data_IF_328025604326
#
_entry.id   IF_328025604326
#
_cell.length_a   1.000
_cell.length_b   1.000
_cell.length_c   1.000
_cell.angle_alpha   90.00
_cell.angle_beta   90.00
_cell.angle_gamma   90.00
#
_symmetry.space_group_name_H-M   'P 1'
#
loop_
_entity.id
_entity.type
_entity.pdbx_description
1 polymer ?
#
# COMPACT_ATOMS: atom_id res chain seq x y z
N UNK A 1 25.25 39.50 6.79
CA UNK A 1 25.00 38.33 6.88
C UNK A 1 25.90 37.47 7.15
N UNK A 2 26.62 36.54 8.13
CA UNK A 2 27.81 36.21 7.89
C UNK A 2 26.75 34.73 7.52
N UNK A 3 27.44 33.40 7.16
CA UNK A 3 27.26 32.05 6.83
C UNK A 3 26.55 31.87 7.34
N UNK A 4 26.98 32.05 8.93
CA UNK A 4 26.41 31.28 10.09
C UNK A 4 24.92 31.39 10.52
N UNK A 5 24.66 32.85 9.90
CA UNK A 5 23.51 33.09 9.69
C UNK A 5 22.43 32.29 8.58
N UNK A 6 23.35 32.44 7.38
CA UNK A 6 22.62 31.45 6.49
C UNK A 6 22.09 29.71 6.84
N UNK A 7 23.04 29.16 7.22
CA UNK A 7 23.18 27.66 8.15
C UNK A 7 22.00 27.49 9.20
N UNK A 8 22.00 28.56 9.73
CA UNK A 8 20.72 28.83 10.59
C UNK A 8 19.22 28.91 10.12
N UNK A 9 19.30 28.86 9.00
CA UNK A 9 18.33 29.04 8.08
C UNK A 9 17.98 28.28 7.31
N UNK A 10 19.22 27.30 6.59
CA UNK A 10 19.03 26.01 5.51
C UNK A 10 19.22 25.06 6.78
N UNK A 11 19.72 24.94 8.06
CA UNK A 11 19.20 23.87 8.88
C UNK A 11 18.00 23.86 9.13
N UNK A 12 16.92 22.97 8.60
CA UNK A 12 15.65 23.29 9.26
C UNK A 12 15.39 22.53 10.55
N UNK A 13 14.98 23.20 11.88
CA UNK A 13 15.07 22.76 13.21
C UNK A 13 14.27 21.63 13.33
N UNK A 14 13.74 20.57 12.36
CA UNK A 14 13.61 19.31 12.29
C UNK A 14 13.33 19.01 10.71
N UNK A 15 14.56 18.45 10.54
CA UNK A 15 14.75 17.50 8.73
C UNK A 15 14.01 16.44 9.28
N UNK A 16 13.03 16.59 8.32
CA UNK A 16 11.98 15.82 8.10
C UNK A 16 12.45 14.33 7.60
N UNK A 17 12.82 12.92 8.28
CA UNK A 17 13.48 12.22 8.05
C UNK A 17 12.56 11.12 6.73
N UNK A 18 12.88 10.59 6.38
CA UNK A 18 12.56 9.49 5.48
C UNK A 18 13.44 8.24 5.40
N UNK A 19 12.22 7.02 5.15
CA UNK A 19 12.38 6.13 5.59
C UNK A 19 12.04 5.10 4.21
N UNK A 20 12.97 4.09 3.75
CA UNK A 20 12.31 3.08 2.68
C UNK A 20 12.16 1.95 3.73
N UNK A 21 11.45 0.99 3.19
CA UNK A 21 10.94 0.04 3.65
C UNK A 21 10.89 -1.00 2.37
N UNK A 22 10.96 -2.19 2.11
CA UNK A 22 10.53 -2.61 0.95
C UNK A 22 10.29 -4.45 1.73
N UNK A 23 9.51 -5.14 0.95
CA UNK A 23 8.94 -5.92 1.60
C UNK A 23 8.32 -6.92 0.22
N UNK A 24 8.01 -8.07 1.03
CA UNK A 24 8.04 -9.01 -0.01
C UNK A 24 6.35 -9.85 0.63
N UNK A 25 5.46 -9.29 0.03
CA UNK A 25 3.78 -9.61 0.02
C UNK A 25 3.66 -10.91 -0.15
N UNK A 26 2.82 -12.02 1.00
CA UNK A 26 2.81 -13.01 0.50
C UNK A 26 1.86 -13.79 1.28
N UNK A 27 0.91 -14.61 0.76
CA UNK A 27 -0.53 -15.35 1.26
C UNK A 27 -1.56 -14.84 1.06
N UNK A 28 -1.92 -13.60 0.48
CA UNK A 28 -3.11 -12.99 0.04
C UNK A 28 -3.94 -14.17 -0.21
N UNK A 29 -4.02 -15.17 -1.50
CA UNK A 29 -5.01 -16.08 -1.63
C UNK A 29 -5.62 -16.91 -0.37
N UNK A 30 -5.01 -17.44 0.71
CA UNK A 30 -5.27 -18.18 0.99
C UNK A 30 -6.21 -17.35 2.61
N UNK A 31 -6.43 -16.40 2.74
CA UNK A 31 -7.26 -15.29 3.58
C UNK A 31 -8.18 -14.54 2.65
N UNK A 32 -8.34 -14.54 1.59
CA UNK A 32 -9.26 -13.83 0.41
C UNK A 32 -10.65 -14.18 1.12
N UNK A 33 -10.98 -12.82 0.99
CA UNK A 33 -12.59 -12.92 0.61
C UNK A 33 -13.64 -12.26 0.07
N UNK A 34 -14.01 -12.67 -0.86
CA UNK A 34 -14.86 -11.69 -2.17
C UNK A 34 -16.28 -11.15 -1.43
N UNK A 35 -16.61 -10.10 -1.61
CA UNK A 35 -17.85 -9.86 -1.50
C UNK A 35 -18.12 -9.04 -2.92
N UNK A 36 -19.77 -9.63 -3.03
CA UNK A 36 -20.61 -9.77 -4.42
C UNK A 36 -21.67 -8.68 -4.30
N UNK A 37 -21.42 -7.33 -4.24
CA UNK A 37 -22.53 -6.15 -3.35
C UNK A 37 -22.76 -5.74 -5.15
N UNK A 38 -22.02 -5.62 -5.96
CA UNK A 38 -22.20 -4.96 -7.25
C UNK A 38 -23.46 -6.04 -7.93
N UNK A 39 -23.46 -6.01 -9.49
CA UNK A 39 -24.14 -6.91 -10.15
C UNK A 39 -24.20 -8.23 -9.76
N UNK A 40 -25.38 -9.14 -9.42
CA UNK A 40 -25.39 -10.58 -9.31
C UNK A 40 -25.19 -11.09 -10.26
N UNK A 41 -24.22 -11.90 -9.63
CA UNK A 41 -23.37 -13.50 -11.08
C UNK A 41 -21.91 -12.77 -11.77
N UNK A 42 -21.63 -11.56 -11.55
CA UNK A 42 -20.77 -10.87 -12.37
C UNK A 42 -19.81 -10.51 -11.19
N UNK A 43 -18.80 -11.11 -11.43
CA UNK A 43 -17.28 -10.86 -10.86
C UNK A 43 -17.03 -9.27 -11.12
N UNK A 44 -16.38 -8.46 -10.26
CA UNK A 44 -15.83 -7.32 -10.50
C UNK A 44 -16.77 -6.51 -11.19
N UNK A 45 -18.05 -6.40 -9.97
CA UNK A 45 -18.82 -5.08 -11.27
C UNK A 45 -18.51 -4.33 -9.60
N UNK A 46 -18.96 -3.05 -10.34
CA UNK A 46 -19.31 -1.92 -9.29
C UNK A 46 -19.67 -2.46 -8.12
N UNK A 47 -19.11 -1.68 -6.55
CA UNK A 47 -19.76 -2.33 -5.64
C UNK A 47 -19.28 -3.45 -5.11
N UNK A 48 -18.65 -4.46 -5.96
CA UNK A 48 -18.01 -6.00 -5.20
C UNK A 48 -16.28 -5.11 -4.79
N UNK A 49 -16.08 -6.14 -4.14
CA UNK A 49 -14.55 -5.78 -3.44
C UNK A 49 -13.97 -7.12 -2.69
N UNK A 50 -13.10 -6.85 -1.86
CA UNK A 50 -12.83 -8.21 -0.85
C UNK A 50 -11.94 -7.63 -0.30
N UNK A 51 -11.45 -8.57 0.97
CA UNK A 51 -10.69 -8.32 2.45
C UNK A 51 -9.77 -9.54 2.24
N UNK A 52 -8.01 -9.28 2.75
CA UNK A 52 -7.25 -10.18 3.02
C UNK A 52 -6.21 -9.65 3.72
N UNK A 53 -5.35 -10.84 4.63
CA UNK A 53 -4.54 -10.52 5.44
C UNK A 53 -3.26 -11.15 4.83
N UNK A 54 -2.24 -10.28 4.74
CA UNK A 54 -0.75 -11.17 3.88
C UNK A 54 0.09 -10.68 5.24
N UNK A 55 1.36 -12.15 4.60
CA UNK A 55 2.45 -11.77 5.65
C UNK A 55 3.25 -11.01 4.98
N UNK A 56 4.56 -9.94 5.53
CA UNK A 56 5.28 -9.33 5.05
C UNK A 56 6.28 -9.97 5.43
N UNK A 57 7.37 -10.24 4.47
CA UNK A 57 9.31 -10.36 4.80
C UNK A 57 9.76 -9.79 3.87
N UNK A 58 11.21 -9.40 4.93
CA UNK A 58 12.13 -8.26 4.74
C UNK A 58 12.96 -9.08 3.81
N UNK A 59 13.92 -8.53 2.91
CA UNK A 59 14.41 -8.75 1.90
C UNK A 59 15.58 -9.89 2.65
N UNK A 60 16.04 -10.25 3.52
CA UNK A 60 16.51 -11.43 3.91
C UNK A 60 15.39 -12.78 4.01
N UNK A 61 14.07 -12.48 3.73
CA UNK A 61 12.76 -13.57 4.16
C UNK A 61 12.48 -13.75 5.59
N UNK A 62 13.00 -12.76 6.33
CA UNK A 62 12.57 -13.26 7.77
C UNK A 62 11.21 -12.43 7.57
N UNK A 63 10.18 -12.97 8.57
CA UNK A 63 8.84 -12.17 8.92
C UNK A 63 8.89 -11.37 9.22
N UNK A 64 8.43 -9.84 8.81
CA UNK A 64 8.64 -8.98 9.84
C UNK A 64 7.38 -8.33 10.22
N UNK A 65 5.80 -8.52 9.18
CA UNK A 65 4.86 -8.06 9.90
C UNK A 65 3.67 -8.91 9.45
N UNK A 66 2.26 -8.14 9.00
CA UNK A 66 1.58 -8.76 8.29
C UNK A 66 0.36 -7.76 7.85
N UNK A 67 -0.01 -7.60 6.35
CA UNK A 67 -0.83 -6.29 5.99
C UNK A 67 -2.40 -6.73 5.64
N UNK A 68 -3.07 -5.96 6.60
CA UNK A 68 -4.58 -5.83 6.72
C UNK A 68 -5.43 -4.95 5.24
N UNK A 69 -6.13 -5.50 4.18
CA UNK A 69 -6.47 -4.97 2.98
C UNK A 69 -7.90 -4.77 3.18
N UNK A 70 -8.59 -4.05 2.61
CA UNK A 70 -10.08 -4.20 1.91
C UNK A 70 -9.97 -3.32 0.78
N UNK A 71 -10.84 -3.95 -0.32
CA UNK A 71 -10.56 -2.73 -1.19
C UNK A 71 -12.30 -2.76 -1.77
N UNK A 72 -12.43 -2.11 -2.78
CA UNK A 72 -13.76 -2.05 -3.27
C UNK A 72 -13.89 -1.04 -4.96
N UNK A 73 -14.63 -2.05 -5.67
CA UNK A 73 -14.38 -1.50 -6.99
C UNK A 73 -15.38 -0.56 -6.95
N UNK A 74 -15.24 1.09 -7.68
CA UNK A 74 -15.65 1.88 -7.73
C UNK A 74 -15.62 2.44 -8.63
N UNK A 75 -15.47 2.32 -9.99
CA UNK A 75 -15.22 2.85 -11.42
C UNK A 75 -15.03 1.84 -11.89
N UNK A 76 -15.65 1.30 -13.84
CA UNK A 76 -15.38 0.59 -14.58
C UNK A 76 -15.00 1.52 -15.94
N UNK A 77 -13.64 1.96 -16.53
CA UNK A 77 -13.38 2.68 -17.27
C UNK A 77 -13.45 1.60 -18.62
N UNK A 78 -13.65 2.83 -19.67
CA UNK A 78 -14.54 2.47 -20.97
C UNK A 78 -13.38 0.94 -21.61
N UNK A 79 -12.05 0.88 -21.04
CA UNK A 79 -11.38 -0.31 -21.38
C UNK A 79 -11.63 -1.77 -20.82
N UNK A 80 -12.74 -1.72 -20.22
CA UNK A 80 -12.86 -2.43 -18.69
C UNK A 80 -11.93 -2.91 -18.02
N UNK A 81 -11.31 -2.05 -17.83
CA UNK A 81 -10.34 -1.55 -16.46
C UNK A 81 -11.31 -1.31 -14.99
N UNK A 82 -10.65 -1.56 -14.12
CA UNK A 82 -11.48 -1.12 -12.94
C UNK A 82 -10.49 -0.24 -12.00
N UNK A 83 -11.06 0.70 -11.46
CA UNK A 83 -10.64 1.13 -10.45
C UNK A 83 -11.16 0.79 -8.94
N UNK A 84 -9.93 0.33 -8.28
CA UNK A 84 -10.44 0.58 -6.71
C UNK A 84 -10.09 1.49 -5.67
N UNK A 85 -10.80 1.35 -4.38
CA UNK A 85 -10.21 1.95 -3.71
C UNK A 85 -10.01 1.20 -2.60
N UNK A 86 -8.88 1.32 -2.53
CA UNK A 86 -7.67 0.27 -1.34
C UNK A 86 -7.38 1.22 0.59
N UNK A 87 -7.70 0.31 1.26
CA UNK A 87 -7.71 0.59 2.73
C UNK A 87 -6.77 -0.20 3.37
N UNK A 88 -5.53 -0.07 3.77
CA UNK A 88 -4.67 -0.93 4.46
C UNK A 88 -4.46 -1.05 5.84
N UNK A 89 -3.45 -1.54 6.38
CA UNK A 89 -3.16 -1.57 7.68
C UNK A 89 -1.72 -2.41 7.27
N UNK A 90 -0.54 -1.73 7.80
CA UNK A 90 0.67 -2.17 7.62
C UNK A 90 1.03 -2.63 9.02
N UNK A 91 1.11 -3.63 9.29
CA UNK A 91 1.08 -3.97 11.22
C UNK A 91 2.73 -4.18 11.23
N UNK A 92 3.90 -3.96 12.06
CA UNK A 92 5.08 -4.13 12.06
C UNK A 92 5.56 -3.98 13.55
N UNK A 93 6.80 -4.23 13.67
CA UNK A 93 7.25 -4.28 14.77
C UNK A 93 7.11 -3.02 15.12
N UNK A 94 6.94 -2.10 16.31
CA UNK A 94 7.58 -0.65 16.71
C UNK A 94 5.97 0.31 16.01
N UNK A 95 4.76 -0.30 15.20
CA UNK A 95 3.76 0.11 15.07
C UNK A 95 2.58 0.21 14.12
N UNK A 96 2.36 0.59 13.31
CA UNK A 96 1.14 0.34 12.31
C UNK A 96 1.46 1.70 11.14
N UNK A 97 1.15 1.19 9.87
CA UNK A 97 1.57 2.03 8.90
C UNK A 97 -0.20 1.78 8.15
N UNK A 98 -0.94 3.31 8.00
CA UNK A 98 -2.07 3.37 6.99
C UNK A 98 -2.08 3.55 5.84
N UNK A 99 -2.29 3.14 4.67
CA UNK A 99 -2.44 3.20 3.13
C UNK A 99 -4.03 3.43 3.16
N UNK A 100 -4.20 4.50 2.26
CA UNK A 100 -5.43 4.87 1.62
C UNK A 100 -5.48 5.36 0.21
N UNK A 101 -5.97 4.70 -0.87
CA UNK A 101 -6.00 5.75 -1.94
C UNK A 101 -6.75 4.65 -3.25
N UNK A 102 -7.17 5.07 -3.92
CA UNK A 102 -7.64 4.25 -5.61
C UNK A 102 -5.97 3.99 -6.57
N UNK A 103 -6.49 2.59 -6.88
CA UNK A 103 -5.81 1.95 -7.33
C UNK A 103 -6.30 1.69 -9.06
N UNK A 104 -5.43 1.38 -10.20
CA UNK A 104 -6.20 0.75 -11.37
C UNK A 104 -6.00 -1.33 -10.94
N UNK A 105 -7.07 -1.76 -10.40
CA UNK A 105 -7.00 -2.85 -10.02
C UNK A 105 -6.86 -3.75 -11.36
N UNK A 106 -7.02 -3.40 -12.42
CA UNK A 106 -6.34 -4.48 -13.37
C UNK A 106 -5.31 -4.25 -13.93
N UNK A 107 -4.79 -3.30 -13.92
CA UNK A 107 -3.20 -2.75 -13.68
C UNK A 107 -2.78 -3.65 -13.29
N UNK A 108 -2.72 -3.95 -11.76
CA UNK A 108 -2.08 -4.34 -10.85
C UNK A 108 -1.75 -5.51 -11.24
N UNK A 109 -2.47 -6.10 -11.78
CA UNK A 109 -2.14 -7.77 -11.80
C UNK A 109 -2.08 -7.89 -13.52
N UNK A 110 -1.16 -6.76 -14.15
CA UNK A 110 -0.47 -6.94 -15.17
C UNK A 110 0.85 -6.12 -15.46
N UNK A 111 1.78 -6.57 -14.24
CA UNK A 111 2.68 -5.87 -13.61
C UNK A 111 2.93 -4.84 -13.44
N UNK A 112 2.07 -3.80 -13.75
CA UNK A 112 2.12 -2.37 -13.47
C UNK A 112 1.82 -1.71 -12.35
N UNK A 113 2.91 -1.47 -11.41
CA UNK A 113 2.91 -0.84 -10.11
C UNK A 113 1.93 -0.14 -10.10
N UNK A 114 1.23 0.29 -8.88
CA UNK A 114 0.09 0.82 -8.35
C UNK A 114 0.75 1.92 -6.99
N UNK A 115 0.28 2.86 -6.67
CA UNK A 115 1.02 4.03 -6.09
C UNK A 115 -0.30 4.27 -5.21
N UNK A 116 0.10 3.93 -3.56
CA UNK A 116 -1.20 3.99 -2.88
C UNK A 116 -0.43 5.30 -1.75
N UNK A 117 -0.85 6.45 -1.61
CA UNK A 117 -0.87 7.43 -0.04
C UNK A 117 -0.91 6.73 1.10
N UNK A 118 0.58 6.92 1.79
CA UNK A 118 0.23 6.65 3.20
C UNK A 118 -0.19 7.94 4.29
N UNK A 119 -1.78 7.28 4.75
CA UNK A 119 -2.57 8.58 5.59
C UNK A 119 -2.60 8.56 6.84
N UNK A 120 -1.84 7.65 7.77
CA UNK A 120 -1.18 7.83 8.91
C UNK A 120 -0.70 6.44 9.27
N UNK A 121 -0.54 6.66 10.70
CA UNK A 121 0.47 5.52 11.50
C UNK A 121 0.26 5.48 12.76
N UNK A 122 0.93 4.62 13.76
CA UNK A 122 0.57 4.69 15.07
C UNK A 122 2.02 4.28 15.47
N UNK A 123 2.79 4.31 16.96
CA UNK A 123 4.03 4.07 17.31
C UNK A 123 4.67 4.68 16.73
N UNK A 124 6.18 4.34 16.39
CA UNK A 124 7.04 4.86 15.58
C UNK A 124 6.93 5.67 14.31
N UNK A 125 5.61 5.46 13.74
CA UNK A 125 5.12 5.66 12.39
C UNK A 125 3.78 6.42 12.59
N UNK A 126 3.76 7.18 14.18
CA UNK A 126 2.92 8.21 14.29
C UNK A 126 2.95 9.71 13.61
N UNK A 127 1.90 10.10 13.13
CA UNK A 127 1.61 11.36 11.90
C UNK A 127 2.56 10.69 10.63
N UNK A 128 2.65 9.76 10.06
CA UNK A 128 3.17 9.13 9.24
C UNK A 128 2.18 9.49 7.64
N UNK A 129 3.17 10.11 6.52
CA UNK A 129 2.82 10.28 4.97
C UNK A 129 3.66 9.87 4.62
N UNK A 130 3.66 10.36 2.89
CA UNK A 130 4.35 8.82 2.28
C UNK A 130 3.45 8.59 0.90
N UNK A 131 4.50 6.85 0.47
CA UNK A 131 3.67 6.97 -1.18
C UNK A 131 4.03 5.26 -0.47
N UNK A 132 3.30 4.27 -0.73
CA UNK A 132 3.42 3.09 -0.84
C UNK A 132 3.32 2.66 -2.86
N UNK A 133 4.31 1.79 -2.86
CA UNK A 133 4.10 1.30 -4.03
C UNK A 133 3.78 -0.59 -4.05
N UNK A 134 3.05 -1.04 -4.73
CA UNK A 134 2.83 -2.42 -4.86
C UNK A 134 2.56 -2.62 -6.16
N UNK A 135 3.20 -3.79 -6.61
CA UNK A 135 3.86 -4.69 -7.67
C UNK A 135 3.70 -6.07 -7.47
N UNK A 136 3.05 -6.58 -8.59
CA UNK A 136 2.94 -8.16 -8.94
C UNK A 136 4.12 -8.11 -9.49
N UNK A 137 4.90 -9.63 -8.87
CA UNK A 137 5.94 -9.77 -9.04
C UNK A 137 5.98 -11.12 -10.13
N UNK A 138 4.67 -11.42 -10.77
CA UNK A 138 4.94 -12.40 -11.93
C UNK A 138 3.62 -12.64 -12.01
N UNK A 139 3.44 -12.48 -13.17
CA UNK A 139 2.14 -12.87 -14.10
C UNK A 139 1.40 -13.40 -13.91
N UNK A 140 -0.30 -13.27 -13.38
CA UNK A 140 -1.16 -14.59 -13.16
C UNK A 140 -0.76 -14.44 -12.18
N UNK A 141 -0.01 -14.56 -10.38
CA UNK A 141 0.29 -14.70 -9.54
C UNK A 141 -0.27 -13.74 -8.55
N UNK A 142 -1.57 -14.10 -8.26
CA UNK A 142 -2.08 -13.05 -7.08
C UNK A 142 -1.79 -13.43 -6.15
N UNK A 143 -0.97 -14.19 -5.35
CA UNK A 143 -0.40 -14.18 -4.10
C UNK A 143 0.38 -13.66 -3.39
N UNK A 144 1.28 -12.98 -4.35
CA UNK A 144 2.83 -12.15 -3.93
C UNK A 144 2.76 -11.16 -4.63
N UNK A 145 3.24 -10.24 -3.82
CA UNK A 145 3.60 -8.80 -4.58
C UNK A 145 4.69 -8.21 -3.76
N UNK A 146 5.54 -7.42 -4.35
CA UNK A 146 6.43 -6.54 -3.85
C UNK A 146 6.38 -5.08 -3.58
N UNK A 147 6.30 -4.68 -2.06
CA UNK A 147 5.47 -3.12 -1.29
C UNK A 147 7.11 -2.77 -1.04
N UNK A 148 6.83 -1.10 -1.22
CA UNK A 148 7.58 -0.18 -1.55
C UNK A 148 7.11 0.51 -0.83
N UNK A 149 7.80 1.46 0.44
CA UNK A 149 7.77 2.35 1.00
C UNK A 149 8.67 3.36 1.19
N UNK A 150 7.81 4.51 1.13
CA UNK A 150 8.97 5.83 1.62
C UNK A 150 7.79 7.10 2.70
N UNK A 151 8.34 6.42 3.43
CA UNK A 151 7.69 7.30 4.69
C UNK A 151 8.51 8.38 4.97
N UNK A 152 7.38 9.43 5.35
CA UNK A 152 7.76 10.66 6.56
C UNK A 152 7.20 11.02 7.60
N UNK A 153 7.98 11.13 8.48
CA UNK A 153 7.46 11.25 9.79
C UNK A 153 8.18 12.58 10.13
#
# INVERSE_FOLDING_TARGET
MDTDDLLGFVTPVNPTAARFLQFREDGIESTFQFTDVGEPGLFNSIGDGGTYTSNLFDTNGALVGTKDVSFTFTQQLGNQQFLAVVQENINLTGGTIETQGTINATLAEQLIPQNIPIVGGTGIYNGASGLETVRQLELGVLDVFDISLVIVT
#
